data_IF_178327271378
#
_entry.id   IF_178327271378
#
_cell.length_a   1.000
_cell.length_b   1.000
_cell.length_c   1.000
_cell.angle_alpha   90.00
_cell.angle_beta   90.00
_cell.angle_gamma   90.00
#
_symmetry.space_group_name_H-M   'P 1'
#
loop_
_entity.id
_entity.type
_entity.pdbx_description
1 polymer ?
#
# COMPACT_ATOMS: atom_id res chain seq x y z
N UNK A 1 -10.51 14.31 7.29
CA UNK A 1 -9.24 13.38 7.62
C UNK A 1 -8.02 13.91 8.50
N UNK A 2 -7.79 13.40 9.12
CA UNK A 2 -6.61 13.28 9.97
C UNK A 2 -5.70 13.37 9.77
N UNK A 3 -4.20 14.03 10.21
CA UNK A 3 -2.99 13.18 9.91
C UNK A 3 -2.30 12.15 10.75
N UNK A 4 -2.70 11.68 12.02
CA UNK A 4 -2.87 10.49 12.26
C UNK A 4 -3.78 9.46 11.72
N UNK A 5 -4.91 9.87 10.89
CA UNK A 5 -5.58 8.77 9.45
C UNK A 5 -4.57 8.52 8.21
N UNK A 6 -3.87 9.23 8.05
CA UNK A 6 -3.32 9.03 7.15
C UNK A 6 -2.02 8.13 7.41
N UNK A 7 -1.12 8.86 8.67
CA UNK A 7 -0.19 7.59 9.37
C UNK A 7 -0.40 6.40 9.31
N UNK A 8 -1.61 6.22 9.72
CA UNK A 8 -2.74 4.86 9.73
C UNK A 8 -2.66 4.16 8.54
N UNK A 9 -2.89 5.28 7.57
CA UNK A 9 -2.97 4.66 6.24
C UNK A 9 -1.79 3.81 5.25
N UNK A 10 -0.60 5.03 5.66
CA UNK A 10 0.47 4.64 5.46
C UNK A 10 1.50 3.31 5.91
N UNK A 11 0.80 3.00 7.35
CA UNK A 11 1.60 1.85 8.02
C UNK A 11 0.56 0.71 7.53
N UNK A 12 -0.41 0.72 6.80
CA UNK A 12 -0.97 -0.14 6.01
C UNK A 12 -0.86 -0.62 4.76
N UNK A 13 -0.39 0.12 3.76
CA UNK A 13 0.54 0.57 2.70
C UNK A 13 1.78 -0.07 2.55
N UNK A 14 2.42 -0.11 4.07
CA UNK A 14 3.83 -0.49 4.91
C UNK A 14 4.54 -1.08 3.36
N UNK A 15 4.84 -0.19 2.52
CA UNK A 15 5.87 -0.66 1.60
C UNK A 15 6.36 0.40 0.44
N UNK A 16 7.51 0.85 0.07
CA UNK A 16 7.24 1.38 -1.37
C UNK A 16 6.54 1.21 -2.13
N UNK A 17 7.38 -0.04 -2.93
CA UNK A 17 6.79 -1.14 -3.50
C UNK A 17 5.19 -1.29 -3.63
N UNK A 18 4.15 -1.17 -2.55
CA UNK A 18 2.62 -1.25 -2.51
C UNK A 18 2.15 -0.27 -2.95
N UNK A 19 2.61 0.95 -2.59
CA UNK A 19 3.00 2.51 -3.01
C UNK A 19 2.76 2.61 -4.71
N UNK A 20 3.57 2.39 -4.76
CA UNK A 20 4.26 2.22 -6.49
C UNK A 20 3.06 1.22 -7.22
N UNK A 21 3.03 0.49 -6.84
CA UNK A 21 1.98 -0.76 -7.07
C UNK A 21 0.35 0.14 -7.32
N UNK A 22 -0.29 0.48 -5.72
CA UNK A 22 -1.11 1.15 -5.55
C UNK A 22 -1.38 2.33 -7.08
N UNK A 23 -0.19 3.08 -6.92
CA UNK A 23 -0.41 4.31 -7.67
C UNK A 23 -0.59 4.30 -9.48
N UNK A 24 0.23 3.18 -9.49
CA UNK A 24 0.11 2.36 -10.91
C UNK A 24 -0.95 1.84 -11.48
N UNK A 25 -1.88 1.28 -10.63
CA UNK A 25 -3.32 0.51 -10.53
C UNK A 25 -4.17 1.85 -10.85
N UNK A 26 -4.26 2.79 -10.18
CA UNK A 26 -4.90 4.05 -9.94
C UNK A 26 -4.74 4.61 -10.81
N UNK A 27 -4.13 4.98 -11.44
CA UNK A 27 -3.49 5.42 -12.62
C UNK A 27 -4.89 5.32 -14.13
N UNK A 28 -5.28 3.76 -13.78
CA UNK A 28 -6.16 3.60 -14.81
C UNK A 28 -6.96 2.67 -14.45
N UNK A 29 -8.06 3.00 -13.55
CA UNK A 29 -8.81 2.64 -12.60
C UNK A 29 -9.74 1.39 -13.07
N UNK A 30 -9.84 1.60 -14.61
CA UNK A 30 -11.46 0.86 -15.17
C UNK A 30 -9.97 -0.19 -15.71
N UNK A 31 -8.52 -0.35 -16.06
CA UNK A 31 -7.53 -1.34 -16.85
C UNK A 31 -7.60 -2.46 -15.04
N UNK A 32 -7.96 -3.79 -15.67
CA UNK A 32 -7.86 -5.27 -15.11
C UNK A 32 -5.98 -5.41 -15.60
N UNK A 33 -5.01 -5.46 -14.75
CA UNK A 33 -4.07 -6.25 -15.07
C UNK A 33 -3.67 -7.40 -14.35
N UNK A 34 -2.73 -7.98 -15.22
CA UNK A 34 -2.19 -9.50 -14.73
C UNK A 34 -0.97 -9.56 -14.21
N UNK A 35 -0.22 -10.02 -13.16
CA UNK A 35 0.49 -9.94 -12.51
C UNK A 35 2.11 -10.01 -13.49
N UNK A 36 2.31 -10.48 -14.69
CA UNK A 36 3.40 -10.24 -15.33
C UNK A 36 3.40 -9.06 -15.73
N UNK A 37 2.62 -8.56 -16.60
CA UNK A 37 1.66 -6.95 -16.81
C UNK A 37 2.79 -5.99 -16.00
N UNK A 38 2.10 -6.19 -14.30
CA UNK A 38 2.48 -5.40 -12.99
C UNK A 38 4.10 -5.75 -13.17
N UNK A 39 4.89 -6.50 -13.16
CA UNK A 39 6.30 -7.31 -13.07
C UNK A 39 6.72 -6.52 -13.92
N UNK A 40 6.54 -6.08 -15.31
CA UNK A 40 7.66 -5.76 -16.63
C UNK A 40 6.99 -4.02 -16.25
N UNK A 41 6.28 -3.63 -15.67
CA UNK A 41 5.63 -2.00 -15.82
C UNK A 41 6.36 -1.68 -14.71
N UNK A 42 6.65 -2.01 -13.74
CA UNK A 42 7.53 -1.34 -12.22
C UNK A 42 9.02 -2.09 -12.41
N UNK A 43 9.03 -2.78 -13.56
CA UNK A 43 10.73 -3.31 -13.79
C UNK A 43 10.64 -4.33 -12.43
N UNK A 44 9.90 -4.83 -11.65
CA UNK A 44 10.06 -5.43 -10.15
C UNK A 44 10.03 -6.64 -10.66
N UNK A 45 10.34 -7.91 -9.18
CA UNK A 45 9.92 -9.30 -9.31
C UNK A 45 8.72 -9.71 -8.99
N UNK A 46 8.53 -11.08 -9.32
CA UNK A 46 6.92 -11.66 -9.17
C UNK A 46 6.52 -11.61 -7.44
N UNK A 47 7.32 -11.97 -7.07
CA UNK A 47 7.42 -11.88 -5.51
C UNK A 47 7.28 -10.74 -5.06
N UNK A 48 7.78 -9.50 -5.03
CA UNK A 48 6.95 -8.17 -4.75
C UNK A 48 5.40 -7.70 -5.02
N UNK A 49 5.53 -8.20 -6.41
CA UNK A 49 4.15 -8.15 -7.26
C UNK A 49 3.18 -9.03 -6.05
N UNK A 50 2.98 -10.20 -6.13
CA UNK A 50 2.88 -10.72 -4.93
C UNK A 50 2.32 -10.51 -3.68
N UNK A 51 3.39 -10.26 -3.57
CA UNK A 51 3.10 -9.41 -1.63
C UNK A 51 2.39 -8.32 -1.90
N UNK A 52 3.00 -7.53 -2.46
CA UNK A 52 2.24 -6.08 -2.69
C UNK A 52 0.37 -6.08 -3.28
N UNK A 53 0.12 -7.22 -4.04
CA UNK A 53 -0.92 -7.14 -4.55
C UNK A 53 -1.69 -8.02 -3.13
N UNK A 54 -1.35 -9.10 -2.25
CA UNK A 54 -1.92 -9.48 -1.36
C UNK A 54 -2.22 -8.21 -0.27
N UNK A 55 -1.27 -7.55 -0.20
CA UNK A 55 -1.32 -6.58 1.29
C UNK A 55 -2.45 -5.62 0.84
N UNK A 56 -3.08 -5.34 -0.63
CA UNK A 56 -3.60 -3.21 -1.27
C UNK A 56 -4.51 -4.63 -0.93
N UNK A 57 -5.04 -5.83 -1.11
CA UNK A 57 -6.38 -6.69 -1.06
C UNK A 57 -6.44 -6.50 0.16
N UNK A 58 -6.11 -6.88 0.93
CA UNK A 58 -6.09 -6.87 2.18
C UNK A 58 -6.58 -5.76 2.90
N UNK A 59 -6.01 -4.58 2.67
CA UNK A 59 -6.32 -3.41 2.48
C UNK A 59 -7.41 -2.42 2.21
N UNK A 60 -8.06 -3.17 1.34
CA UNK A 60 -9.48 -3.07 0.29
C UNK A 60 -9.15 -1.94 -0.38
N UNK A 61 -8.04 -1.78 -0.66
CA UNK A 61 -7.32 -0.65 -2.02
C UNK A 61 -7.56 -1.66 -3.46
N UNK A 62 -7.27 -2.95 -3.28
CA UNK A 62 -7.61 -3.51 -4.84
C UNK A 62 -8.38 -5.05 -4.67
N UNK A 63 -8.93 -4.80 -6.00
CA UNK A 63 -10.25 -5.87 -6.37
C UNK A 63 -9.50 -7.07 -7.13
N UNK A 64 -9.36 -8.31 -6.97
CA UNK A 64 -9.04 -8.99 -7.93
C UNK A 64 -10.53 -9.34 -9.05
N UNK A 65 -10.07 -9.04 -9.64
CA UNK A 65 -11.15 -9.56 -11.13
C UNK A 65 -10.69 -10.74 -12.07
N UNK A 66 -11.93 -11.05 -12.32
CA UNK A 66 -11.64 -13.02 -12.61
C UNK A 66 -10.82 -13.90 -11.25
N UNK A 67 -9.69 -14.59 -12.44
CA UNK A 67 -9.04 -15.63 -12.01
C UNK A 67 -8.30 -15.24 -11.65
N UNK A 68 -7.28 -14.30 -12.40
CA UNK A 68 -5.96 -13.63 -12.03
C UNK A 68 -5.41 -12.26 -12.36
N UNK A 69 -6.58 -11.29 -12.47
CA UNK A 69 -6.25 -9.94 -12.89
C UNK A 69 -7.10 -9.07 -11.69
N UNK A 70 -6.19 -7.91 -11.69
CA UNK A 70 -6.59 -6.96 -10.24
C UNK A 70 -6.43 -5.64 -11.33
N UNK A 71 -7.55 -4.89 -9.97
CA UNK A 71 -7.70 -3.36 -10.14
C UNK A 71 -7.97 -2.50 -9.11
N UNK A 72 -7.33 -1.47 -9.72
CA UNK A 72 -7.77 -0.52 -8.57
C UNK A 72 -9.45 -0.31 -8.32
N UNK A 73 -9.99 -0.52 -7.18
CA UNK A 73 -11.14 -0.56 -6.25
C UNK A 73 -11.15 -0.46 -5.49
N UNK A 74 -11.51 0.56 -4.39
CA UNK A 74 -11.41 0.59 -2.61
C UNK A 74 -12.30 0.16 -2.18
N UNK A 75 -12.63 -0.29 -1.11
CA UNK A 75 -13.88 -1.04 -0.13
C UNK A 75 -14.69 -0.03 -0.28
N UNK A 76 -14.15 1.66 0.40
CA UNK A 76 -14.98 2.84 0.72
C UNK A 76 -14.18 3.89 0.12
N UNK A 77 -15.10 5.02 -0.40
CA UNK A 77 -14.91 5.92 -0.26
C UNK A 77 -13.79 6.83 0.70
N UNK A 78 -14.23 6.92 1.70
CA UNK A 78 -12.92 6.70 2.83
C UNK A 78 -11.67 6.31 2.44
N UNK A 79 -10.99 5.17 1.65
CA UNK A 79 -10.16 4.71 1.37
C UNK A 79 -9.61 5.23 0.08
N UNK A 80 -10.25 5.33 -0.90
CA UNK A 80 -10.00 6.21 -1.95
C UNK A 80 -9.65 7.87 -1.78
N UNK A 81 -10.13 8.61 -0.55
CA UNK A 81 -9.63 9.63 -0.56
C UNK A 81 -8.23 9.80 0.26
N UNK A 82 -7.42 8.89 0.91
CA UNK A 82 -6.81 8.13 1.85
C UNK A 82 -5.48 8.18 0.72
N UNK A 83 -6.65 7.42 -0.10
CA UNK A 83 -4.80 6.87 -1.75
C UNK A 83 -4.75 8.38 -2.27
N UNK A 84 -5.98 8.99 -2.37
CA UNK A 84 -5.66 10.29 -3.31
C UNK A 84 -5.09 11.36 -2.72
N UNK A 85 -5.12 11.72 -1.06
CA UNK A 85 -4.31 12.10 -0.49
C UNK A 85 -2.93 12.01 -0.37
N UNK A 86 -2.78 10.36 -0.29
CA UNK A 86 -1.31 9.90 -0.40
C UNK A 86 -0.16 10.27 -1.62
N UNK A 87 -0.82 9.95 -2.59
CA UNK A 87 -0.40 10.50 -4.49
C UNK A 87 -0.16 11.72 -3.43
N UNK A 88 -0.95 13.12 -3.79
CA UNK A 88 -0.41 14.50 -3.87
C UNK A 88 0.42 14.26 -2.75
N UNK A 89 0.44 13.85 -1.72
CA UNK A 89 1.77 14.06 -0.89
C UNK A 89 3.31 13.35 -1.17
N UNK A 90 2.68 12.07 -1.66
CA UNK A 90 4.24 11.43 -2.61
C UNK A 90 4.57 12.37 -3.16
N UNK A 91 4.16 12.91 -4.36
CA UNK A 91 4.32 13.45 -5.28
C UNK A 91 4.92 14.67 -5.10
N UNK A 92 4.51 15.42 -4.15
CA UNK A 92 4.95 16.55 -3.17
C UNK A 92 6.22 16.58 -2.66
N UNK A 93 5.99 15.55 -1.81
CA UNK A 93 7.10 15.26 -0.13
C UNK A 93 7.56 13.58 -0.31
N UNK A 94 8.02 13.34 -1.34
CA UNK A 94 8.05 11.72 -1.64
C UNK A 94 9.18 10.86 -0.62
N UNK A 95 10.25 11.74 -0.23
CA UNK A 95 10.94 11.50 1.22
C UNK A 95 10.37 11.39 2.66
N UNK A 96 9.05 12.03 2.79
CA UNK A 96 8.84 12.36 3.96
C UNK A 96 7.55 10.72 3.84
N UNK A 97 6.98 10.58 2.95
CA UNK A 97 6.06 9.16 2.70
C UNK A 97 7.01 7.81 2.81
N UNK A 98 8.22 8.19 2.40
CA UNK A 98 9.10 6.64 2.43
C UNK A 98 9.48 6.64 4.30
N UNK A 99 10.02 7.56 4.44
CA UNK A 99 10.13 7.66 6.09
C UNK A 99 9.51 7.36 6.59
N UNK A 100 7.77 8.24 6.62
CA UNK A 100 6.78 7.59 7.24
C UNK A 100 6.13 5.83 6.74
N UNK A 101 6.62 4.82 6.25
CA UNK A 101 6.22 3.82 5.57
C UNK A 101 7.48 3.09 5.89
N UNK A 102 8.67 3.37 6.47
CA UNK A 102 10.14 3.04 6.91
C UNK A 102 9.21 2.46 8.13
N UNK A 103 9.09 4.03 9.37
CA UNK A 103 8.83 4.08 10.55
C UNK A 103 7.87 3.27 10.92
N UNK A 104 6.75 3.21 10.17
CA UNK A 104 5.30 2.67 10.66
C UNK A 104 5.58 1.29 10.92
N UNK A 105 6.85 0.53 9.86
CA UNK A 105 7.03 -0.79 9.94
C UNK A 105 8.15 -1.06 11.42
N UNK A 106 8.76 -0.04 11.49
CA UNK A 106 9.93 -0.27 13.12
C UNK A 106 8.60 0.14 14.14
N UNK A 107 8.14 0.74 14.13
CA UNK A 107 6.98 1.03 15.79
C UNK A 107 6.26 0.06 15.63
N UNK A 108 5.96 -0.90 14.67
CA UNK A 108 4.87 -2.50 15.01
C UNK A 108 6.04 -3.37 15.48
N UNK A 109 7.04 -3.58 15.28
CA UNK A 109 7.87 -4.54 15.27
C UNK A 109 8.63 -3.98 17.33
N UNK A 110 8.44 -2.97 17.20
CA UNK A 110 9.02 -2.50 18.60
C UNK A 110 7.78 -2.51 19.59
N UNK A 111 6.44 -2.47 19.08
CA UNK A 111 4.99 -2.77 19.86
C UNK A 111 5.23 -4.45 20.04
N UNK A 112 5.10 -5.08 19.11
CA UNK A 112 5.74 -6.57 19.68
C UNK A 112 6.71 -7.03 20.55
N UNK A 113 7.81 -6.45 20.25
CA UNK A 113 8.85 -6.67 21.04
C UNK A 113 8.62 -6.44 22.95
N UNK A 114 8.23 -5.40 23.06
CA UNK A 114 7.79 -4.87 24.65
C UNK A 114 6.43 -5.64 24.27
N UNK A 115 5.28 -5.75 24.13
CA UNK A 115 4.08 -7.12 24.26
C UNK A 115 4.78 -8.59 24.74
N UNK A 116 6.62 -8.61 24.50
CA UNK A 116 6.69 -10.38 24.67
C UNK A 116 7.49 -9.58 25.76
N UNK A 117 8.10 -8.22 26.31
CA UNK A 117 8.67 -8.53 27.96
C UNK A 117 7.18 -8.18 29.09
N UNK A 118 6.78 -9.71 29.21
CA UNK A 118 5.90 -9.47 30.13
C UNK A 118 6.88 -10.26 31.25
N UNK A 119 7.24 -9.49 32.57
CA UNK A 119 7.21 -9.77 33.46
C UNK A 119 8.52 -10.80 34.39
N UNK A 120 9.82 -10.34 34.49
CA UNK A 120 10.29 -11.14 35.74
C UNK A 120 9.13 -10.35 37.13
#
# INVERSE_FOLDING_TARGET
MTEDDLLTFIASIGSVWALELLLLLKRDPGRSWDPESLVRELRSSSVVIDEGLRRLQGAGLVMQDGARTYRYQTASPKLDNMASELEKVYATKPMTVIKAIVNARTDKLRAFSDAFKLKD
#
